data_IF_592179111128
#
_entry.id   IF_592179111128
#
_cell.length_a   1.000
_cell.length_b   1.000
_cell.length_c   1.000
_cell.angle_alpha   90.00
_cell.angle_beta   90.00
_cell.angle_gamma   90.00
#
_symmetry.space_group_name_H-M   'P 1'
#
loop_
_entity.id
_entity.type
_entity.pdbx_description
1 polymer ?
#
# COMPACT_ATOMS: atom_id res chain seq x y z
N UNK A 1 -9.98 -7.06 31.42
CA UNK A 1 -10.90 -5.67 30.16
C UNK A 1 -9.90 -4.43 31.31
N UNK A 2 -9.78 -4.23 32.74
CA UNK A 2 -8.83 -3.38 32.84
C UNK A 2 -7.27 -2.99 33.03
N UNK A 3 -6.62 -4.14 32.61
CA UNK A 3 -5.02 -4.13 31.91
C UNK A 3 -5.22 -3.71 30.61
N UNK A 4 -6.27 -3.74 29.26
CA UNK A 4 -6.79 -3.09 28.60
C UNK A 4 -6.66 -1.52 28.45
N UNK A 5 -7.38 -0.93 29.35
CA UNK A 5 -7.47 0.22 29.56
C UNK A 5 -6.75 0.91 30.36
N UNK A 6 -5.73 0.45 30.90
CA UNK A 6 -4.44 1.12 31.47
C UNK A 6 -3.10 0.77 29.96
N UNK A 7 -3.18 -0.43 29.16
CA UNK A 7 -2.57 -0.25 28.02
C UNK A 7 -2.80 1.01 27.00
N UNK A 8 -4.00 1.15 26.78
CA UNK A 8 -4.76 2.16 26.23
C UNK A 8 -4.33 3.95 26.41
N UNK A 9 -3.88 4.01 27.97
CA UNK A 9 -3.37 5.37 28.58
C UNK A 9 -1.95 5.31 28.12
N UNK A 10 -0.77 3.91 28.30
CA UNK A 10 0.04 4.39 28.02
C UNK A 10 0.63 5.33 26.38
N UNK A 11 1.70 5.94 26.74
CA UNK A 11 1.85 6.96 25.29
C UNK A 11 2.36 6.23 24.44
N UNK A 12 2.53 4.70 24.43
CA UNK A 12 3.31 4.12 22.88
C UNK A 12 2.15 3.50 22.91
N UNK A 13 0.78 3.19 23.09
CA UNK A 13 -0.07 2.93 22.74
C UNK A 13 -1.12 3.81 21.97
N UNK A 14 -1.23 4.92 22.64
CA UNK A 14 -1.84 5.95 22.06
C UNK A 14 -1.37 6.53 20.24
N UNK A 15 0.03 6.56 20.53
CA UNK A 15 1.08 6.56 19.26
C UNK A 15 0.89 5.42 18.46
N UNK A 16 0.93 4.39 18.56
CA UNK A 16 0.74 3.35 17.77
C UNK A 16 -0.92 3.10 17.16
N UNK A 17 -1.44 3.84 17.69
CA UNK A 17 -3.15 3.58 17.38
C UNK A 17 -3.25 4.90 16.26
N UNK A 18 -2.79 6.32 16.33
CA UNK A 18 -2.26 7.38 15.79
C UNK A 18 -1.66 7.24 14.58
N UNK A 19 -0.46 6.18 14.80
CA UNK A 19 0.23 5.66 13.79
C UNK A 19 -0.85 4.56 12.62
N UNK A 20 -1.79 4.06 13.21
CA UNK A 20 -2.59 2.89 12.43
C UNK A 20 -3.26 3.55 11.35
N UNK A 21 -4.02 4.99 12.27
CA UNK A 21 -5.16 5.70 11.62
C UNK A 21 -4.51 6.49 10.53
N UNK A 22 -3.02 7.30 10.30
CA UNK A 22 -3.18 7.82 9.76
C UNK A 22 -2.00 7.26 8.17
N UNK A 23 -1.59 6.03 8.89
CA UNK A 23 -1.40 5.38 7.82
C UNK A 23 -2.01 4.32 6.95
N UNK A 24 -2.89 3.69 7.73
CA UNK A 24 -4.27 3.03 6.93
C UNK A 24 -5.40 3.96 6.61
N UNK A 25 -5.50 5.37 6.83
CA UNK A 25 -6.26 6.49 5.95
C UNK A 25 -5.44 6.76 4.72
N UNK A 26 -4.15 7.25 4.81
CA UNK A 26 -3.07 7.61 3.87
C UNK A 26 -3.28 6.28 2.28
N UNK A 27 -2.75 5.22 2.89
CA UNK A 27 -2.14 4.18 2.20
C UNK A 27 -4.22 3.89 1.37
N UNK A 28 -5.06 3.72 2.19
CA UNK A 28 -6.84 3.13 1.90
C UNK A 28 -6.95 4.59 0.69
N UNK A 29 -6.42 5.92 0.96
CA UNK A 29 -7.10 6.91 0.27
C UNK A 29 -6.53 6.41 -1.44
N UNK A 30 -5.09 6.34 -1.21
CA UNK A 30 -3.67 6.00 -2.26
C UNK A 30 -4.35 4.71 -3.27
N UNK A 31 -5.05 3.91 -2.37
CA UNK A 31 -5.18 2.33 -2.94
C UNK A 31 -6.35 2.46 -3.79
N UNK A 32 -7.46 3.85 -4.06
CA UNK A 32 -7.78 4.40 -5.34
C UNK A 32 -7.00 4.21 -6.61
N UNK A 33 -5.61 4.89 -6.57
CA UNK A 33 -5.13 4.67 -7.81
C UNK A 33 -4.59 3.58 -8.12
N UNK A 34 -4.60 2.13 -6.85
CA UNK A 34 -4.05 0.94 -8.10
C UNK A 34 -5.36 0.36 -8.52
N UNK A 35 -6.58 0.13 -7.57
CA UNK A 35 -7.65 -0.29 -8.33
C UNK A 35 -7.97 0.77 -9.54
N UNK A 36 -7.90 1.69 -9.69
CA UNK A 36 -8.67 2.26 -11.01
C UNK A 36 -7.54 1.86 -12.09
N UNK A 37 -6.00 2.19 -12.07
CA UNK A 37 -5.02 1.58 -12.48
C UNK A 37 -4.85 0.30 -12.72
N UNK A 38 -5.54 -0.52 -12.91
CA UNK A 38 -5.39 -1.80 -12.40
C UNK A 38 -4.20 -2.78 -12.06
N UNK A 39 -3.75 -1.87 -11.43
CA UNK A 39 -2.09 -2.77 -11.31
C UNK A 39 -1.94 -2.91 -9.98
N UNK A 40 -2.83 -3.77 -9.32
CA UNK A 40 -2.98 -4.26 -7.68
C UNK A 40 -1.66 -5.12 -7.38
N UNK A 41 -1.37 -5.62 -8.64
CA UNK A 41 0.17 -6.78 -8.71
C UNK A 41 1.06 -5.97 -9.04
N UNK A 42 1.35 -4.65 -9.29
CA UNK A 42 2.55 -4.23 -9.65
C UNK A 42 2.80 -3.14 -8.20
N UNK A 43 1.93 -3.38 -7.32
CA UNK A 43 1.90 -2.75 -5.97
C UNK A 43 2.77 -3.74 -5.07
N UNK A 44 2.18 -5.04 -5.60
CA UNK A 44 3.16 -6.19 -4.43
C UNK A 44 4.16 -6.26 -4.82
N UNK A 45 4.13 -6.15 -5.96
CA UNK A 45 6.24 -5.97 -6.87
C UNK A 45 6.79 -5.37 -6.25
N UNK A 46 6.24 -3.89 -6.30
CA UNK A 46 7.16 -2.82 -5.90
C UNK A 46 7.58 -2.99 -3.75
N UNK A 47 6.32 -3.22 -3.68
CA UNK A 47 6.61 -3.56 -1.82
C UNK A 47 7.97 -4.53 -1.70
N UNK A 48 8.01 -5.52 -2.90
CA UNK A 48 8.81 -6.30 -1.81
C UNK A 48 10.61 -5.74 -2.65
N UNK A 49 10.48 -5.00 -3.75
CA UNK A 49 11.65 -4.08 -4.38
C UNK A 49 12.57 -2.70 -3.37
N UNK A 50 11.77 -2.98 -2.55
CA UNK A 50 11.76 -1.66 -1.48
C UNK A 50 13.67 -2.77 -0.75
N UNK A 51 13.75 -4.08 -0.18
CA UNK A 51 14.70 -4.90 0.33
C UNK A 51 15.96 -4.45 -0.48
N UNK A 52 16.26 -4.97 -1.58
CA UNK A 52 17.46 -4.32 -2.07
C UNK A 52 18.06 -3.29 -1.91
N UNK A 53 16.58 -2.17 -1.81
CA UNK A 53 17.64 -0.89 -1.67
C UNK A 53 17.97 -0.70 -0.65
N UNK A 54 17.55 -1.21 0.49
CA UNK A 54 17.58 -1.27 1.93
C UNK A 54 19.26 -2.17 1.98
N UNK A 55 19.13 -3.14 1.13
CA UNK A 55 20.33 -3.89 1.72
C UNK A 55 21.50 -3.28 0.68
N UNK A 56 21.66 -2.60 -0.30
CA UNK A 56 22.60 -1.33 -0.67
C UNK A 56 23.06 -0.53 0.10
N UNK A 57 21.68 0.21 0.53
CA UNK A 57 22.49 1.26 1.56
C UNK A 57 23.03 0.74 3.09
N UNK A 58 22.34 0.01 3.36
CA UNK A 58 23.01 -0.81 4.67
C UNK A 58 24.69 -0.40 4.28
N UNK A 59 24.96 -1.50 3.10
CA UNK A 59 26.32 -1.96 2.78
C UNK A 59 26.98 -0.75 2.74
N UNK A 60 26.70 0.52 2.41
CA UNK A 60 27.57 1.84 1.60
C UNK A 60 27.29 2.82 3.02
N UNK A 61 26.29 2.97 3.47
CA UNK A 61 26.29 4.12 4.78
C UNK A 61 25.82 3.72 5.85
N UNK A 62 25.58 1.91 6.46
CA UNK A 62 25.64 1.44 7.39
C UNK A 62 24.30 1.30 7.81
N UNK A 63 23.89 1.17 9.03
CA UNK A 63 22.16 0.68 9.73
C UNK A 63 22.02 2.03 10.27
N UNK A 64 21.49 3.48 9.40
CA UNK A 64 21.27 4.64 9.68
C UNK A 64 19.62 4.34 9.80
N UNK A 65 18.93 5.11 10.24
CA UNK A 65 17.41 5.36 9.57
C UNK A 65 17.39 6.09 8.44
N UNK A 66 18.48 7.45 7.68
CA UNK A 66 18.00 7.72 6.56
C UNK A 66 18.33 6.80 5.50
N UNK A 67 19.66 5.86 5.36
CA UNK A 67 20.36 4.89 4.79
C UNK A 67 19.12 3.79 4.38
N UNK A 68 18.17 3.71 5.72
CA UNK A 68 17.23 2.73 5.47
C UNK A 68 16.27 3.39 4.38
N UNK A 69 15.34 4.51 4.81
CA UNK A 69 14.31 5.12 3.75
C UNK A 69 15.09 5.91 2.21
N UNK A 70 16.38 6.49 2.57
CA UNK A 70 16.71 6.62 1.24
C UNK A 70 17.27 5.30 -0.13
N UNK A 71 17.74 4.35 0.81
CA UNK A 71 17.92 3.25 -0.24
C UNK A 71 16.34 2.51 -0.58
N UNK A 72 15.34 2.50 0.18
CA UNK A 72 14.61 2.09 0.12
C UNK A 72 13.85 2.70 -0.92
N UNK A 73 13.72 4.12 -1.04
CA UNK A 73 12.99 5.08 -2.42
C UNK A 73 13.57 5.33 -3.38
N UNK A 74 15.17 5.03 -3.64
CA UNK A 74 15.99 4.87 -4.85
C UNK A 74 15.77 3.75 -5.26
N UNK A 75 15.85 2.28 -5.01
CA UNK A 75 15.35 0.81 -5.36
C UNK A 75 14.19 0.81 -5.93
N UNK A 76 12.54 1.13 -5.24
CA UNK A 76 11.54 1.13 -5.36
C UNK A 76 11.09 2.48 -6.81
N UNK A 77 12.03 3.56 -7.18
CA UNK A 77 12.40 4.31 -7.86
C UNK A 77 12.79 3.50 -8.70
N UNK A 78 13.98 3.04 -9.03
CA UNK A 78 15.01 2.07 -10.02
C UNK A 78 13.83 1.17 -10.77
N UNK A 79 13.35 0.42 -9.56
CA UNK A 79 12.91 -0.76 -10.39
C UNK A 79 11.51 -0.60 -10.86
N UNK A 80 10.93 0.61 -10.40
CA UNK A 80 9.42 1.07 -10.54
C UNK A 80 9.60 1.84 -11.84
N UNK A 81 10.36 2.88 -12.00
CA UNK A 81 10.36 3.93 -13.43
C UNK A 81 11.68 2.86 -14.37
N UNK A 82 12.29 2.55 -14.02
CA UNK A 82 13.02 1.00 -14.86
C UNK A 82 12.14 0.21 -15.69
N UNK A 83 11.24 -0.25 -14.92
CA UNK A 83 10.13 -1.51 -15.64
C UNK A 83 8.91 -0.21 -16.79
N UNK A 84 8.55 0.96 -16.53
CA UNK A 84 8.16 1.48 -17.15
C UNK A 84 8.82 2.25 -18.40
N UNK A 85 10.71 2.54 -18.37
CA UNK A 85 11.59 2.10 -19.19
C UNK A 85 11.84 1.39 -20.57
N UNK A 86 11.42 -0.41 -19.25
CA UNK A 86 11.62 -0.96 -20.33
C UNK A 86 10.08 -1.60 -20.95
N UNK A 87 9.57 -1.35 -20.46
CA UNK A 87 7.86 -1.79 -20.92
C UNK A 87 7.79 -0.65 -22.30
N UNK A 88 8.00 0.40 -22.60
CA UNK A 88 8.06 1.27 -23.65
C UNK A 88 9.56 1.26 -24.20
N UNK A 89 10.06 0.55 -24.47
CA UNK A 89 11.91 0.63 -25.10
C UNK A 89 11.40 -1.07 -25.71
N UNK A 90 10.57 -1.66 -24.82
CA UNK A 90 10.69 -3.18 -25.93
C UNK A 90 9.20 -3.05 -25.50
N UNK A 91 8.87 -5.11 -26.68
CA UNK A 91 7.97 -5.14 -27.04
C UNK A 91 6.98 -5.94 -25.54
N UNK A 92 7.56 -5.95 -24.43
CA UNK A 92 6.77 -6.41 -22.54
C UNK A 92 5.92 -5.71 -22.22
N UNK A 93 5.15 -6.46 -21.86
CA UNK A 93 4.44 -5.52 -20.91
C UNK A 93 4.63 -5.15 -19.72
N UNK A 94 4.52 -4.14 -19.20
CA UNK A 94 4.55 -3.03 -17.87
C UNK A 94 5.30 -4.18 -16.57
N UNK A 95 4.05 -5.01 -16.09
CA UNK A 95 4.00 -6.57 -15.17
C UNK A 95 4.92 -7.16 -15.35
N UNK A 96 5.15 -7.60 -16.70
CA UNK A 96 6.92 -8.31 -17.12
C UNK A 96 7.78 -8.03 -17.01
N UNK A 97 8.31 -7.07 -17.41
CA UNK A 97 9.09 -5.96 -16.84
C UNK A 97 9.51 -6.14 -15.74
N UNK A 98 8.28 -5.21 -14.70
CA UNK A 98 8.26 -5.26 -13.49
C UNK A 98 8.70 -6.44 -12.83
N UNK A 99 8.01 -7.57 -12.85
CA UNK A 99 8.55 -8.73 -12.19
C UNK A 99 9.87 -9.12 -12.53
N UNK A 100 10.45 -8.94 -13.79
CA UNK A 100 11.86 -9.14 -13.68
C UNK A 100 12.83 -8.60 -13.56
N UNK A 101 12.67 -6.98 -13.37
CA UNK A 101 13.51 -6.30 -12.31
C UNK A 101 13.39 -6.56 -11.45
N UNK A 102 12.34 -6.54 -10.79
CA UNK A 102 12.29 -6.60 -9.40
C UNK A 102 12.55 -8.20 -8.74
N UNK A 103 12.81 -9.08 -9.45
CA UNK A 103 12.87 -10.91 -9.06
C UNK A 103 14.52 -10.62 -8.70
N UNK A 104 15.09 -10.04 -10.16
CA UNK A 104 16.70 -9.68 -10.26
C UNK A 104 17.07 -9.13 -8.59
N UNK A 105 16.36 -7.77 -8.75
CA UNK A 105 16.73 -6.94 -7.83
C UNK A 105 16.79 -7.67 -6.27
N UNK A 106 15.96 -8.38 -6.20
CA UNK A 106 15.82 -8.63 -4.93
C UNK A 106 16.99 -9.79 -4.63
N UNK A 107 16.94 -10.86 -5.60
CA UNK A 107 17.72 -11.70 -5.31
C UNK A 107 18.84 -10.98 -5.18
N UNK A 108 19.61 -9.98 -5.71
CA UNK A 108 20.66 -9.31 -5.51
C UNK A 108 21.00 -8.73 -3.94
N UNK A 109 20.27 -8.39 -3.49
CA UNK A 109 19.75 -7.61 -2.50
C UNK A 109 19.92 -8.46 -1.05
N UNK A 110 18.94 -9.69 -1.31
CA UNK A 110 19.04 -10.80 -0.44
C UNK A 110 20.37 -11.45 -0.12
N UNK A 111 21.33 -11.64 -1.42
CA UNK A 111 22.63 -12.00 -1.14
C UNK A 111 23.26 -11.67 -0.28
N UNK A 112 23.22 -9.94 -0.57
CA UNK A 112 23.99 -8.66 -0.14
C UNK A 112 23.92 -8.74 1.63
N UNK A 113 22.29 -9.17 2.10
CA UNK A 113 22.20 -8.65 3.25
C UNK A 113 22.44 -10.06 3.74
N UNK A 114 21.99 -11.31 3.25
CA UNK A 114 22.72 -12.52 3.93
C UNK A 114 24.57 -12.87 3.98
N UNK A 115 24.93 -11.86 3.03
CA UNK A 115 26.45 -11.71 3.72
C UNK A 115 27.06 -10.24 4.34
N UNK A 116 26.21 -9.85 5.04
CA UNK A 116 25.97 -9.03 6.16
C UNK A 116 25.39 -9.92 7.57
N UNK A 117 25.14 -10.94 7.18
CA UNK A 117 25.03 -11.32 8.54
C UNK A 117 23.48 -10.85 9.41
N UNK A 118 22.23 -10.51 8.34
CA UNK A 118 20.93 -9.08 8.54
C UNK A 118 20.10 -9.80 8.54
N UNK A 119 19.95 -11.15 8.44
CA UNK A 119 19.06 -12.37 7.91
C UNK A 119 17.81 -12.39 9.20
N UNK A 120 17.98 -11.96 10.22
CA UNK A 120 16.79 -11.55 11.24
C UNK A 120 16.06 -10.49 11.37
N UNK A 121 17.09 -9.09 10.55
CA UNK A 121 16.25 -7.99 10.06
C UNK A 121 15.50 -8.00 8.82
N UNK A 122 15.69 -8.56 8.22
CA UNK A 122 14.79 -9.20 7.23
C UNK A 122 13.37 -9.65 7.54
N UNK A 123 12.84 -9.60 8.51
CA UNK A 123 11.99 -10.60 9.12
C UNK A 123 11.13 -9.19 9.26
N UNK A 124 11.80 -8.08 10.24
CA UNK A 124 11.80 -6.93 10.98
C UNK A 124 11.15 -5.77 10.05
N UNK A 125 11.68 -6.35 8.43
CA UNK A 125 11.18 -5.21 7.63
C UNK A 125 10.26 -5.22 6.38
N UNK A 126 9.85 -6.95 6.65
CA UNK A 126 8.94 -7.53 5.72
C UNK A 126 7.60 -7.70 6.85
N UNK A 127 7.59 -7.73 7.74
CA UNK A 127 6.47 -7.63 9.14
C UNK A 127 6.13 -6.22 9.61
N UNK A 128 7.04 -5.52 9.89
CA UNK A 128 7.55 -4.53 10.01
C UNK A 128 7.16 -4.17 11.68
N UNK A 129 7.00 -3.17 12.32
CA UNK A 129 7.22 -3.38 14.07
C UNK A 129 6.52 -2.09 14.55
N UNK A 130 5.04 -1.64 14.22
CA UNK A 130 4.89 -0.41 14.72
C UNK A 130 5.21 0.27 16.45
N UNK A 131 5.63 -1.09 17.29
CA UNK A 131 5.51 -0.77 18.54
C UNK A 131 7.44 -0.03 19.09
N UNK A 132 7.65 -0.13 17.58
CA UNK A 132 9.19 0.15 18.00
C UNK A 132 9.27 1.47 17.02
N UNK A 133 8.31 2.48 16.93
CA UNK A 133 8.65 3.03 15.98
C UNK A 133 9.19 4.37 16.75
N UNK A 134 10.13 5.15 16.36
CA UNK A 134 10.10 6.40 16.59
C UNK A 134 9.45 8.05 16.66
N UNK A 135 9.58 8.60 17.50
CA UNK A 135 8.61 10.01 17.03
C UNK A 135 8.84 10.53 16.09
N UNK A 136 10.27 10.57 15.30
CA UNK A 136 10.40 10.80 14.42
C UNK A 136 10.11 10.43 12.86
N UNK A 137 10.19 9.30 13.13
CA UNK A 137 9.23 8.22 11.83
C UNK A 137 8.13 8.28 11.90
N UNK A 138 7.22 8.59 12.99
CA UNK A 138 5.73 9.36 12.39
C UNK A 138 5.43 10.01 12.53
N UNK A 139 6.72 11.41 12.42
CA UNK A 139 6.19 12.71 11.89
C UNK A 139 6.27 12.41 10.11
N UNK A 140 8.01 11.55 10.11
CA UNK A 140 8.06 11.63 8.61
C UNK A 140 6.87 10.97 8.05
N UNK A 141 6.36 9.93 8.64
CA UNK A 141 5.47 8.55 8.02
C UNK A 141 4.63 10.08 7.73
N UNK A 142 3.44 10.99 8.43
CA UNK A 142 2.65 11.93 8.99
C UNK A 142 2.84 12.54 7.15
N UNK A 143 3.90 13.30 7.44
CA UNK A 143 4.29 14.21 6.35
C UNK A 143 3.85 13.72 4.80
N UNK A 144 5.02 12.65 4.39
CA UNK A 144 5.23 11.93 3.47
C UNK A 144 3.44 11.23 2.86
N UNK A 145 2.54 10.95 3.97
CA UNK A 145 1.12 10.54 3.62
C UNK A 145 0.23 12.14 3.43
N UNK A 146 0.45 12.86 4.16
CA UNK A 146 -0.33 14.09 3.97
C UNK A 146 0.14 14.73 2.49
N UNK A 147 1.38 14.94 2.40
CA UNK A 147 1.66 15.28 0.47
C UNK A 147 1.24 14.65 -0.19
N UNK A 148 1.30 12.97 -0.20
CA UNK A 148 0.60 12.61 -1.12
C UNK A 148 -0.84 12.52 -1.39
N UNK A 149 -1.29 12.38 -0.33
CA UNK A 149 -3.34 12.83 -0.14
C UNK A 149 -3.36 13.70 -0.84
N UNK A 150 -2.36 15.07 -0.46
CA UNK A 150 -2.72 16.73 -0.83
C UNK A 150 -2.17 16.83 -2.49
N UNK A 151 -1.39 16.15 -2.71
CA UNK A 151 -0.87 15.74 -4.46
C UNK A 151 -2.04 15.45 -4.84
N UNK A 152 -2.55 14.07 -4.53
CA UNK A 152 -3.55 13.56 -5.09
C UNK A 152 -4.81 14.34 -5.13
N UNK A 153 -5.12 15.14 -4.54
CA UNK A 153 -6.17 16.53 -4.14
C UNK A 153 -6.22 16.98 -5.46
N UNK A 154 -5.01 18.09 -5.11
CA UNK A 154 -4.53 18.81 -6.52
C UNK A 154 -4.63 18.42 -7.60
N UNK A 155 -4.50 17.17 -7.81
CA UNK A 155 -3.93 16.82 -9.54
C UNK A 155 -4.86 15.68 -9.80
N UNK A 156 -6.25 15.63 -8.95
CA UNK A 156 -7.25 14.82 -8.71
C UNK A 156 -7.63 14.81 -10.40
N UNK A 157 -8.26 15.79 -10.87
CA UNK A 157 -8.46 15.88 -12.22
C UNK A 157 -7.86 15.20 -13.35
N UNK A 158 -6.66 16.09 -13.59
CA UNK A 158 -5.78 15.29 -15.06
C UNK A 158 -5.21 13.45 -14.66
N UNK A 159 -5.30 13.11 -13.23
CA UNK A 159 -5.04 11.84 -13.11
C UNK A 159 -6.49 10.96 -13.42
N UNK A 160 -7.65 11.51 -12.86
CA UNK A 160 -8.89 10.83 -13.39
C UNK A 160 -8.92 10.75 -14.88
N UNK A 161 -8.50 11.72 -15.33
CA UNK A 161 -9.33 11.82 -17.11
C UNK A 161 -7.67 10.65 -17.66
N UNK A 162 -6.67 10.65 -17.25
CA UNK A 162 -5.68 9.72 -17.61
C UNK A 162 -5.80 8.74 -17.38
N UNK A 163 -6.62 7.99 -15.97
CA UNK A 163 -6.51 6.88 -15.47
C UNK A 163 -7.69 6.15 -16.76
N UNK A 164 -8.83 6.74 -16.85
CA UNK A 164 -9.81 6.68 -17.68
C UNK A 164 -9.57 6.64 -18.90
N UNK A 165 -9.14 7.45 -19.66
CA UNK A 165 -8.85 7.21 -21.08
C UNK A 165 -7.82 8.35 -21.62
N UNK A 166 -6.65 7.51 -21.59
CA UNK A 166 -5.23 8.03 -21.90
C UNK A 166 -4.67 8.78 -23.21
N UNK A 167 -5.82 8.42 -24.23
CA UNK A 167 -5.81 9.39 -25.32
C UNK A 167 -6.53 10.10 -25.29
N UNK A 168 -7.42 10.43 -24.54
CA UNK A 168 -8.41 11.57 -24.33
C UNK A 168 -7.55 12.71 -23.43
N UNK A 169 -6.69 11.88 -22.18
CA UNK A 169 -5.96 12.70 -21.71
C UNK A 169 -4.40 13.89 -22.57
N UNK A 170 -4.39 12.80 -23.87
CA UNK A 170 -3.31 13.49 -24.55
C UNK A 170 -3.95 14.29 -25.77
N UNK A 171 -5.13 14.17 -26.06
CA UNK A 171 -5.69 15.24 -27.31
C UNK A 171 -5.93 16.62 -26.30
N UNK A 172 -6.19 16.43 -25.37
CA UNK A 172 -6.47 17.45 -23.86
C UNK A 172 -5.00 17.99 -23.46
N UNK A 173 -4.45 17.94 -23.86
CA UNK A 173 -2.73 18.16 -23.71
C UNK A 173 -2.28 18.00 -22.32
N UNK A 174 -2.96 16.99 -22.02
CA UNK A 174 -2.17 16.74 -20.65
C UNK A 174 -1.11 15.67 -20.78
N UNK A 175 0.42 15.95 -20.10
CA UNK A 175 0.82 15.01 -20.33
C UNK A 175 0.91 13.91 -19.67
N UNK A 176 0.63 12.58 -20.21
CA UNK A 176 0.34 11.68 -19.60
C UNK A 176 1.35 10.73 -19.19
N UNK A 177 2.93 10.83 -19.77
CA UNK A 177 3.89 10.46 -19.57
C UNK A 177 3.92 10.75 -17.97
N UNK A 178 3.84 12.09 -17.78
CA UNK A 178 4.52 12.68 -16.43
C UNK A 178 3.44 12.12 -15.43
N UNK A 179 2.38 12.19 -15.67
CA UNK A 179 1.18 11.53 -15.10
C UNK A 179 1.59 9.88 -14.27
N UNK A 180 1.78 9.54 -15.36
CA UNK A 180 2.05 7.82 -15.24
C UNK A 180 3.49 7.80 -14.12
N UNK A 181 4.36 8.62 -14.66
CA UNK A 181 5.75 8.84 -14.01
C UNK A 181 5.41 8.97 -12.25
N UNK A 182 4.24 9.90 -12.19
CA UNK A 182 3.84 11.36 -10.84
C UNK A 182 2.77 9.90 -10.41
N UNK A 183 2.19 8.90 -10.51
CA UNK A 183 1.36 8.01 -9.78
C UNK A 183 2.12 7.23 -9.38
N UNK A 184 3.24 6.85 -9.92
CA UNK A 184 4.18 5.64 -9.84
C UNK A 184 5.10 5.87 -8.30
N UNK A 185 5.74 7.01 -8.70
CA UNK A 185 6.60 8.15 -7.51
C UNK A 185 5.86 7.95 -6.30
N UNK A 186 4.24 8.35 -6.23
CA UNK A 186 3.43 8.66 -4.99
C UNK A 186 2.93 7.62 -4.52
N UNK A 187 2.75 6.28 -5.27
CA UNK A 187 2.93 4.59 -4.71
C UNK A 187 4.23 4.55 -3.95
N UNK A 188 4.76 4.93 -4.16
CA UNK A 188 6.32 3.80 -4.01
C UNK A 188 6.37 5.06 -3.20
N UNK A 189 6.42 6.36 -2.56
CA UNK A 189 6.24 7.24 -1.26
C UNK A 189 5.54 6.95 -0.39
N UNK A 190 4.34 6.51 -0.77
CA UNK A 190 3.43 6.00 0.39
C UNK A 190 3.68 4.64 0.97
N UNK A 191 4.52 3.79 -0.16
CA UNK A 191 4.86 2.38 -0.05
C UNK A 191 6.19 2.46 1.41
N UNK A 192 7.04 3.34 0.65
CA UNK A 192 7.89 3.67 2.07
C UNK A 192 7.90 4.11 2.99
N UNK A 193 7.10 5.11 3.16
CA UNK A 193 6.51 5.61 4.45
C UNK A 193 5.74 4.76 5.56
N UNK A 194 5.38 3.56 4.68
CA UNK A 194 4.37 2.39 5.76
C UNK A 194 5.28 1.17 5.90
N UNK A 195 6.63 1.42 5.22
CA UNK A 195 7.66 0.39 5.47
C UNK A 195 7.66 -0.21 6.51
N UNK A 196 8.60 1.19 7.50
CA UNK A 196 8.54 0.84 8.55
C UNK A 196 7.99 0.82 9.66
N UNK A 197 6.49 1.04 9.53
CA UNK A 197 5.45 0.86 10.58
C UNK A 197 4.92 -0.46 10.47
N UNK A 198 4.63 -1.25 8.86
CA UNK A 198 3.63 -1.74 8.62
C UNK A 198 4.45 -3.39 8.06
N UNK A 199 5.22 -2.64 7.72
CA UNK A 199 6.29 -3.76 6.59
C UNK A 199 5.96 -4.22 5.65
N UNK A 200 6.55 -4.46 4.66
CA UNK A 200 6.58 -4.41 3.14
C UNK A 200 5.07 -5.24 2.80
N UNK A 201 5.64 -6.21 3.18
CA UNK A 201 3.87 -7.18 2.95
C UNK A 201 2.64 -6.71 3.43
N UNK A 202 2.94 -6.15 3.92
CA UNK A 202 1.63 -5.66 4.82
C UNK A 202 1.23 -4.26 4.61
N UNK A 203 1.51 -3.39 3.58
CA UNK A 203 1.44 -2.67 3.14
C UNK A 203 0.51 -2.62 1.90
N UNK A 204 1.16 -4.22 1.35
CA UNK A 204 0.37 -4.27 0.26
C UNK A 204 -1.10 -4.54 0.17
N UNK A 205 -1.55 -4.86 1.38
CA UNK A 205 -2.56 -5.24 1.97
C UNK A 205 -3.57 -3.70 2.22
N UNK A 206 -2.79 -2.94 3.14
CA UNK A 206 -3.45 -1.56 2.98
C UNK A 206 -3.30 -0.61 1.64
N UNK A 207 -2.58 -1.12 0.75
CA UNK A 207 -2.80 -0.45 -0.62
C UNK A 207 -3.54 -0.85 -1.83
N UNK A 208 -4.26 -2.20 -1.54
CA UNK A 208 -5.26 -2.46 -2.25
C UNK A 208 -6.66 -3.01 -1.44
N UNK A 209 -6.57 -3.41 -0.66
CA UNK A 209 -8.10 -3.78 0.10
C UNK A 209 -8.93 -2.79 0.32
N UNK A 210 -9.02 -1.83 1.41
CA UNK A 210 -9.81 -1.24 1.50
C UNK A 210 -10.47 0.01 -0.42
N UNK A 211 -9.49 -0.04 -0.67
CA UNK A 211 -10.48 0.68 -2.07
C UNK A 211 -10.96 -0.96 -3.08
N UNK A 212 -10.71 -2.14 -2.98
CA UNK A 212 -10.83 -3.37 -3.86
C UNK A 212 -12.11 -3.29 -2.95
N UNK A 213 -12.29 -2.98 -1.71
CA UNK A 213 -13.66 -3.10 -0.41
C UNK A 213 -14.87 -2.28 -1.29
N UNK A 214 -14.44 -1.08 -1.54
CA UNK A 214 -15.19 -0.23 -1.08
C UNK A 214 -15.55 -0.17 -3.37
N UNK A 215 -14.80 -0.49 -4.05
CA UNK A 215 -15.19 -0.60 -5.68
C UNK A 215 -16.10 -1.71 -5.72
N UNK A 216 -16.26 -2.60 -5.06
CA UNK A 216 -17.33 -3.58 -5.40
C UNK A 216 -18.85 -2.97 -4.50
N UNK A 217 -19.08 -1.82 -3.68
CA UNK A 217 -19.62 -1.32 -3.04
C UNK A 217 -20.46 -0.24 -4.65
N UNK A 218 -19.50 0.74 -5.17
CA UNK A 218 -19.80 1.95 -5.51
C UNK A 218 -19.13 1.62 -6.42
N UNK A 219 -19.91 2.63 -7.69
CA UNK A 219 -19.21 3.00 -8.97
C UNK A 219 -18.49 4.05 -9.45
N UNK A 220 -18.44 5.01 -8.96
CA UNK A 220 -18.38 6.31 -8.32
C UNK A 220 -16.95 6.72 -7.87
N UNK A 221 -15.86 7.40 -8.85
CA UNK A 221 -14.18 6.92 -8.25
C UNK A 221 -13.77 8.01 -6.91
N UNK A 222 -14.83 8.98 -7.08
CA UNK A 222 -14.77 10.10 -5.83
C UNK A 222 -14.46 9.21 -4.74
N UNK A 223 -15.67 8.16 -4.56
CA UNK A 223 -16.05 7.79 -3.24
C UNK A 223 -15.15 6.03 -3.09
N UNK A 224 -14.32 5.92 -4.33
CA UNK A 224 -13.62 5.03 -3.80
C UNK A 224 -11.77 5.47 -3.03
N UNK A 225 -11.60 7.00 -3.53
CA UNK A 225 -10.83 7.40 -2.62
C UNK A 225 -11.10 7.62 -1.43
N UNK A 226 -12.10 8.56 -1.04
CA UNK A 226 -12.45 8.87 0.65
C UNK A 226 -12.97 7.40 1.23
N UNK A 227 -13.43 6.51 0.72
CA UNK A 227 -14.28 4.83 1.35
C UNK A 227 -13.13 4.34 1.59
N UNK A 228 -12.56 4.22 0.46
CA UNK A 228 -10.62 3.40 0.73
C UNK A 228 -9.46 3.96 1.82
N UNK A 229 -9.69 5.47 2.26
CA UNK A 229 -9.45 6.32 3.20
C UNK A 229 -9.99 5.61 4.44
N UNK A 230 -11.29 5.56 4.54
CA UNK A 230 -12.14 5.33 5.76
C UNK A 230 -12.37 4.16 5.87
N UNK A 231 -12.14 2.86 5.31
CA UNK A 231 -11.80 1.73 5.39
C UNK A 231 -10.70 0.86 5.89
N UNK A 232 -9.65 2.23 5.26
CA UNK A 232 -8.48 1.55 5.53
C UNK A 232 -7.90 2.35 6.89
N UNK A 233 -8.66 3.24 7.49
CA UNK A 233 -8.58 3.69 8.91
C UNK A 233 -8.71 2.65 9.46
N UNK A 234 -10.20 2.62 9.25
CA UNK A 234 -10.86 1.96 10.32
C UNK A 234 -10.65 0.41 10.38
N UNK A 235 -10.54 -0.31 9.66
CA UNK A 235 -9.77 -1.54 9.76
C UNK A 235 -8.57 -1.30 10.52
N UNK A 236 -7.77 -0.29 9.96
CA UNK A 236 -6.41 -0.70 11.52
C UNK A 236 -6.26 -0.40 12.57
N UNK A 237 -7.68 0.65 12.84
CA UNK A 237 -7.73 0.94 14.40
C UNK A 237 -8.44 -0.43 14.82
N UNK A 238 -9.70 -1.26 14.34
CA UNK A 238 -10.20 -2.59 14.78
C UNK A 238 -9.41 -3.76 14.92
N UNK A 239 -7.73 -3.56 13.86
CA UNK A 239 -7.10 -4.32 13.99
C UNK A 239 -6.12 -4.60 15.14
N UNK A 240 -5.81 -3.26 15.74
CA UNK A 240 -5.05 -2.57 16.99
C UNK A 240 -5.97 -3.47 17.82
N UNK A 241 -7.31 -2.81 17.92
CA UNK A 241 -8.03 -3.37 19.07
C UNK A 241 -7.95 -5.08 19.60
N UNK A 242 -7.83 -5.68 18.03
CA UNK A 242 -7.85 -7.12 18.24
C UNK A 242 -6.37 -7.78 18.53
N UNK A 243 -5.85 -7.00 17.99
CA UNK A 243 -3.87 -7.52 17.76
C UNK A 243 -3.94 -7.86 19.38
N UNK A 244 -3.79 -7.20 20.33
CA UNK A 244 -3.69 -6.81 21.77
C UNK A 244 -3.90 -7.99 22.77
N UNK A 245 -5.41 -8.27 22.79
CA UNK A 245 -5.75 -9.28 23.53
C UNK A 245 -5.49 -10.45 23.15
N UNK A 246 -5.52 -10.88 21.49
CA UNK A 246 -4.89 -12.16 21.01
C UNK A 246 -3.45 -12.17 20.91
N UNK A 247 -2.76 -11.25 21.37
CA UNK A 247 -1.30 -11.72 20.99
C UNK A 247 -0.44 -11.62 19.59
N UNK A 248 -1.48 -11.34 18.77
CA UNK A 248 -1.20 -11.46 17.22
C UNK A 248 -0.29 -10.07 16.53
N UNK A 249 0.51 -10.61 15.94
CA UNK A 249 1.37 -9.56 14.85
C UNK A 249 0.53 -8.39 14.41
N UNK A 250 0.29 -7.36 15.07
CA UNK A 250 -0.28 -6.48 14.36
C UNK A 250 -0.83 -6.08 12.58
N UNK A 251 0.54 -6.48 11.98
CA UNK A 251 0.62 -6.34 10.40
C UNK A 251 -0.14 -7.32 10.20
N UNK A 252 -0.19 -8.68 10.68
CA UNK A 252 -0.59 -9.45 10.10
C UNK A 252 -2.56 -9.52 10.53
N UNK A 253 -2.82 -9.05 11.79
CA UNK A 253 -4.04 -8.75 12.14
C UNK A 253 -4.50 -7.95 11.10
N UNK A 254 -4.05 -6.86 10.61
CA UNK A 254 -4.43 -5.70 9.78
C UNK A 254 -5.06 -6.31 8.73
N UNK A 255 -4.16 -7.04 8.13
CA UNK A 255 -4.82 -7.85 6.65
C UNK A 255 -5.69 -8.60 6.70
N UNK A 256 -5.80 -9.61 7.82
CA UNK A 256 -6.95 -10.17 8.02
C UNK A 256 -8.61 -9.26 8.35
N UNK A 257 -8.13 -8.38 9.23
CA UNK A 257 -9.33 -7.50 9.53
C UNK A 257 -9.84 -6.90 7.72
N UNK A 258 -9.34 -6.65 7.29
CA UNK A 258 -9.36 -6.07 5.54
C UNK A 258 -10.01 -7.24 4.61
N UNK A 259 -8.86 -8.33 4.94
CA UNK A 259 -9.93 -9.55 4.43
C UNK A 259 -11.07 -10.05 4.65
N UNK A 260 -11.41 -9.90 6.55
CA UNK A 260 -12.45 -10.09 6.45
C UNK A 260 -13.69 -9.27 6.01
N UNK A 261 -13.31 -7.72 5.89
CA UNK A 261 -13.89 -6.84 5.53
C UNK A 261 -14.57 -6.83 4.01
N UNK A 262 -13.46 -7.51 3.13
CA UNK A 262 -13.52 -7.27 2.08
C UNK A 262 -14.47 -8.44 1.42
N UNK A 263 -14.66 -9.61 2.21
CA UNK A 263 -15.21 -10.81 2.25
C UNK A 263 -16.83 -10.59 2.46
N UNK A 264 -17.38 -9.70 3.07
CA UNK A 264 -18.45 -8.91 3.66
C UNK A 264 -19.14 -7.98 2.84
N UNK A 265 -18.19 -7.04 2.47
CA UNK A 265 -18.59 -6.70 1.17
C UNK A 265 -18.55 -7.32 -0.21
N UNK A 266 -17.76 -8.00 -0.20
CA UNK A 266 -18.53 -9.47 -1.62
C UNK A 266 -19.69 -9.80 -2.03
N UNK A 267 -20.04 -10.42 0.11
CA UNK A 267 -21.54 -11.37 -0.07
C UNK A 267 -22.18 -10.04 0.14
N UNK A 268 -22.17 -9.04 0.28
CA UNK A 268 -23.28 -7.94 0.07
C UNK A 268 -23.04 -7.10 -0.85
N UNK A 269 -21.99 -7.60 -2.22
CA UNK A 269 -22.23 -7.01 -3.24
C UNK A 269 -23.46 -7.04 -4.40
N UNK A 270 -24.56 -6.08 -4.75
CA UNK A 270 -25.12 -5.95 -5.46
C UNK A 270 -24.63 -6.56 -6.81
N UNK A 271 -23.87 -6.64 -7.42
CA UNK A 271 -23.32 -6.77 -8.28
C UNK A 271 -22.64 -8.64 -8.61
N UNK A 272 -22.23 -8.85 -7.25
CA UNK A 272 -21.88 -10.64 -7.60
C UNK A 272 -22.27 -11.17 -6.16
N UNK A 273 -22.95 -10.59 -5.52
CA UNK A 273 -23.43 -11.64 -4.38
C UNK A 273 -24.56 -12.19 -4.54
N UNK A 274 -23.71 -13.29 -3.99
CA UNK A 274 -24.03 -15.09 -4.06
C UNK A 274 -25.71 -14.89 -3.51
N UNK A 275 -25.93 -13.91 -2.47
CA UNK A 275 -27.52 -13.49 -2.19
C UNK A 275 -28.14 -13.21 -3.23
N UNK A 276 -28.30 -12.14 -3.95
CA UNK A 276 -29.08 -11.90 -5.00
C UNK A 276 -28.96 -12.41 -6.39
N UNK A 277 -27.95 -13.83 -6.59
CA UNK A 277 -28.35 -14.76 -7.71
C UNK A 277 -29.44 -15.74 -7.06
N UNK A 278 -29.81 -16.22 -5.92
CA UNK A 278 -30.61 -17.01 -5.44
C UNK A 278 -31.93 -16.26 -5.29
N UNK A 279 -32.48 -15.14 -5.37
CA UNK A 279 -33.40 -14.56 -5.55
C UNK A 279 -34.04 -14.53 -6.67
N UNK A 280 -32.86 -14.51 -7.55
CA UNK A 280 -33.63 -14.20 -9.25
C UNK A 280 -33.76 -16.10 -9.78
N UNK A 281 -33.68 -17.08 -8.90
CA UNK A 281 -33.84 -18.31 -9.68
C UNK A 281 -35.03 -18.95 -9.16
N UNK A 282 -35.99 -18.27 -8.54
CA UNK A 282 -37.02 -18.38 -7.94
C UNK A 282 -38.30 -17.90 -8.15
N UNK A 283 -37.86 -17.49 -9.31
CA UNK A 283 -38.93 -16.71 -10.53
C UNK A 283 -39.08 -17.34 -11.56
N UNK A 284 -40.36 -18.26 -11.73
CA UNK A 284 -40.90 -19.29 -12.66
C UNK A 284 -41.63 -18.37 -13.38
N UNK A 285 -41.11 -18.93 -15.13
CA UNK A 285 -41.62 -18.51 -16.62
C UNK A 285 -43.18 -17.87 -16.10
N UNK A 286 -43.54 -16.89 -16.56
CA UNK A 286 -45.05 -17.00 -16.70
C UNK A 286 -44.81 -15.55 -18.14
#
# INVERSE_FOLDING_TARGET
MDDFLQFLREPIAQRSLLACLMIGFANGFVSGLGILKKSALQIGTLSCALLPGIAVAVLMFGLTRWSLLLGAVVAALLVGLGSLFVSRTSRLNQDTALSILHTTAFAAGFIVLVRLGLQQKIDDWLFGSIMSLSDSDLWIAFAISAASVLTLLLFRRPILIYLFDPDIATTLGIPSRLISYGIFTLIILVLVSSLQAVGAFLTLGLLVGPAATVYMLTNKPSHLFWGGGLIGALGSVLAFYLSFPLGWHLGATIILVLGVIFCIAYLYSSRCGLLKQRGKKSSPLQ
#
